data_IF_937837231210
#
_entry.id   IF_937837231210
#
_cell.length_a   1.000
_cell.length_b   1.000
_cell.length_c   1.000
_cell.angle_alpha   90.00
_cell.angle_beta   90.00
_cell.angle_gamma   90.00
#
_symmetry.space_group_name_H-M   'P 1'
#
loop_
_entity.id
_entity.type
_entity.pdbx_description
1 polymer ?
#
# COMPACT_ATOMS: atom_id res chain seq x y z
N UNK A 1 48.63 21.60 -42.09
CA UNK A 1 48.42 20.12 -41.75
C UNK A 1 48.39 20.28 -40.24
N UNK A 2 47.71 20.18 -39.35
CA UNK A 2 47.33 20.69 -38.30
C UNK A 2 45.84 19.50 -37.59
N UNK A 3 46.45 18.37 -37.12
CA UNK A 3 45.20 17.21 -36.53
C UNK A 3 45.20 17.55 -35.41
N UNK A 4 43.93 17.81 -35.26
CA UNK A 4 42.88 18.03 -33.85
C UNK A 4 42.97 16.52 -33.31
N UNK A 5 43.77 16.82 -31.95
CA UNK A 5 43.81 15.36 -31.42
C UNK A 5 42.40 15.63 -30.60
N UNK A 6 41.21 14.95 -30.95
CA UNK A 6 39.92 15.00 -29.86
C UNK A 6 40.14 13.88 -28.75
N UNK A 7 39.75 13.95 -27.51
CA UNK A 7 39.77 12.51 -26.70
C UNK A 7 38.63 11.77 -26.47
N UNK A 8 38.80 10.57 -26.72
CA UNK A 8 37.89 9.80 -26.64
C UNK A 8 36.99 9.69 -25.66
N UNK A 9 35.20 10.14 -26.28
CA UNK A 9 34.41 9.74 -25.53
C UNK A 9 33.85 8.32 -24.92
N UNK A 10 35.31 7.98 -24.33
CA UNK A 10 34.82 6.69 -23.79
C UNK A 10 34.24 6.68 -22.34
N UNK A 11 33.05 5.44 -21.91
CA UNK A 11 33.28 5.88 -20.74
C UNK A 11 32.22 6.59 -19.65
N UNK A 12 31.39 7.07 -20.37
CA UNK A 12 30.75 7.84 -18.89
C UNK A 12 30.44 6.35 -18.18
N UNK A 13 30.92 6.40 -17.49
CA UNK A 13 30.41 5.68 -16.06
C UNK A 13 29.09 5.53 -15.84
N UNK A 14 28.41 4.04 -15.93
CA UNK A 14 27.42 4.72 -15.35
C UNK A 14 27.30 4.73 -14.12
N UNK A 15 27.25 5.74 -13.08
CA UNK A 15 26.79 5.56 -12.07
C UNK A 15 25.59 6.01 -11.24
N UNK A 16 25.69 4.04 -11.14
CA UNK A 16 24.79 3.71 -10.53
C UNK A 16 24.11 5.36 -9.49
N UNK A 17 22.77 5.67 -9.82
CA UNK A 17 22.29 7.12 -9.43
C UNK A 17 22.49 6.16 -7.68
N UNK A 18 23.26 7.07 -7.15
CA UNK A 18 23.28 7.02 -5.30
C UNK A 18 22.11 7.38 -4.88
N UNK A 19 21.18 6.36 -3.82
CA UNK A 19 19.88 6.63 -3.80
C UNK A 19 20.03 7.38 -2.23
N UNK A 20 20.09 8.72 -3.15
CA UNK A 20 20.44 9.59 -1.89
C UNK A 20 19.50 9.93 -0.55
N UNK A 21 18.56 9.00 -0.51
CA UNK A 21 17.83 9.06 0.67
C UNK A 21 18.20 8.32 1.52
N UNK A 22 18.56 9.70 2.78
CA UNK A 22 18.56 9.23 4.38
C UNK A 22 17.78 8.22 4.95
N UNK A 23 18.01 7.11 6.04
CA UNK A 23 17.62 6.21 6.70
C UNK A 23 16.29 6.42 6.70
N UNK A 24 15.83 7.33 7.38
CA UNK A 24 14.12 8.63 7.92
C UNK A 24 13.60 8.20 6.55
N UNK A 25 13.65 8.73 5.76
CA UNK A 25 13.11 8.42 4.17
C UNK A 25 13.05 7.50 3.61
N UNK A 26 13.73 6.27 3.41
CA UNK A 26 13.68 4.92 2.84
C UNK A 26 12.95 4.39 4.03
N UNK A 27 12.45 4.49 5.42
CA UNK A 27 12.16 4.00 6.60
C UNK A 27 10.24 4.69 6.27
N UNK A 28 10.55 5.74 6.13
CA UNK A 28 9.20 6.77 6.01
C UNK A 28 8.33 6.15 4.39
N UNK A 29 9.39 5.47 3.36
CA UNK A 29 8.88 5.48 2.34
C UNK A 29 8.03 3.56 2.47
N UNK A 30 8.97 3.23 2.55
CA UNK A 30 8.16 1.57 3.36
C UNK A 30 7.51 1.79 4.05
N UNK A 31 6.59 2.67 4.70
CA UNK A 31 6.03 2.78 5.60
C UNK A 31 4.76 3.01 5.16
N UNK A 32 4.74 4.03 4.22
CA UNK A 32 3.86 4.81 3.09
C UNK A 32 3.39 3.62 1.99
N UNK A 33 4.49 2.60 1.68
CA UNK A 33 3.97 1.36 0.73
C UNK A 33 3.53 0.46 1.09
N UNK A 34 3.27 0.13 2.78
CA UNK A 34 2.29 -0.55 3.51
C UNK A 34 1.06 0.22 4.02
N UNK A 35 0.90 1.36 3.24
CA UNK A 35 -0.62 1.89 3.67
C UNK A 35 -1.71 1.34 2.61
N UNK A 36 -1.61 0.81 1.56
CA UNK A 36 -1.81 0.42 0.56
C UNK A 36 -1.20 -1.11 0.28
N UNK A 37 -2.33 -2.35 0.05
CA UNK A 37 -1.90 -3.71 -0.37
C UNK A 37 -3.20 -4.51 -1.56
N UNK A 38 -2.74 -4.84 -2.53
CA UNK A 38 -3.36 -5.30 -3.92
C UNK A 38 -3.80 -6.65 -3.16
N UNK A 39 -4.99 -6.94 -2.83
CA UNK A 39 -5.20 -8.25 -2.64
C UNK A 39 -6.36 -8.92 -3.65
N UNK A 40 -6.51 -9.95 -3.56
CA UNK A 40 -7.65 -10.56 -4.88
C UNK A 40 -8.99 -10.41 -3.98
N UNK A 41 -10.08 -9.64 -5.20
CA UNK A 41 -11.58 -9.68 -4.26
C UNK A 41 -12.08 -11.20 -3.36
N UNK A 42 -11.84 -11.71 -3.86
CA UNK A 42 -12.15 -13.40 -3.48
C UNK A 42 -11.66 -13.35 -1.61
N UNK A 43 -10.36 -12.93 -1.90
CA UNK A 43 -9.33 -12.83 -0.09
C UNK A 43 -10.39 -11.47 0.54
N UNK A 44 -10.48 -10.39 0.22
CA UNK A 44 -11.49 -9.36 1.23
C UNK A 44 -12.41 -9.99 1.31
N UNK A 45 -13.41 -11.09 0.50
CA UNK A 45 -14.74 -11.18 0.64
C UNK A 45 -14.55 -12.16 1.94
N UNK A 46 -13.55 -12.99 1.62
CA UNK A 46 -13.71 -13.99 2.83
C UNK A 46 -13.41 -13.80 4.47
N UNK A 47 -12.16 -12.67 4.56
CA UNK A 47 -11.83 -11.42 5.04
C UNK A 47 -13.03 -10.67 5.85
N UNK A 48 -14.07 -10.38 5.41
CA UNK A 48 -16.00 -10.26 5.36
C UNK A 48 -16.12 -11.04 6.12
N UNK A 49 -16.21 -12.14 5.56
CA UNK A 49 -17.11 -13.27 6.44
C UNK A 49 -16.70 -13.35 7.46
N UNK A 50 -15.63 -13.63 7.68
CA UNK A 50 -15.04 -14.11 8.83
C UNK A 50 -15.22 -13.04 10.01
N UNK A 51 -15.31 -11.77 9.62
CA UNK A 51 -15.12 -10.47 10.93
C UNK A 51 -16.79 -10.35 11.19
N UNK A 52 -16.99 -10.76 10.42
CA UNK A 52 -18.79 -10.53 10.40
C UNK A 52 -19.40 -11.51 11.32
N UNK A 53 -18.92 -13.04 11.31
CA UNK A 53 -19.14 -13.83 12.33
C UNK A 53 -18.71 -13.38 13.84
N UNK A 54 -17.73 -12.48 13.86
CA UNK A 54 -16.95 -12.06 15.17
C UNK A 54 -17.64 -11.11 15.49
N UNK A 55 -18.67 -10.18 15.39
CA UNK A 55 -19.47 -9.22 15.92
C UNK A 55 -20.91 -9.73 16.94
N UNK A 56 -19.59 -10.55 17.80
CA UNK A 56 -20.77 -11.28 18.90
C UNK A 56 -21.01 -10.12 19.74
N UNK A 57 -22.19 -10.10 20.74
CA UNK A 57 -22.79 -9.20 21.90
C UNK A 57 -21.18 -9.40 22.56
N UNK A 58 -20.65 -10.40 23.01
CA UNK A 58 -19.54 -10.34 24.04
C UNK A 58 -18.40 -9.31 23.55
N UNK A 59 -18.17 -9.01 22.23
CA UNK A 59 -16.92 -7.68 21.69
C UNK A 59 -17.28 -6.58 22.83
N UNK A 60 -16.25 -5.55 23.30
CA UNK A 60 -16.07 -4.52 23.84
C UNK A 60 -16.66 -3.63 22.94
N UNK A 61 -16.95 -2.37 23.48
CA UNK A 61 -17.83 -1.34 22.21
C UNK A 61 -16.35 -0.56 21.41
N UNK A 62 -15.45 -0.67 21.94
CA UNK A 62 -14.15 -0.27 20.88
C UNK A 62 -13.93 -1.36 19.63
N UNK A 63 -13.87 -2.64 20.23
CA UNK A 63 -13.76 -3.71 19.64
C UNK A 63 -14.32 -3.79 18.13
N UNK A 64 -15.86 -3.49 18.92
CA UNK A 64 -17.51 -3.38 18.20
C UNK A 64 -16.76 -2.30 16.74
N UNK A 65 -16.80 -1.39 17.30
CA UNK A 65 -16.53 0.10 16.43
C UNK A 65 -15.67 -0.24 15.31
N UNK A 66 -14.31 -0.68 15.87
CA UNK A 66 -13.18 -0.82 14.69
C UNK A 66 -13.32 -2.07 13.94
N UNK A 67 -14.31 -3.02 14.54
CA UNK A 67 -14.58 -4.07 13.47
C UNK A 67 -15.74 -3.75 12.37
N UNK A 68 -16.79 -2.98 12.95
CA UNK A 68 -17.68 -2.36 12.16
C UNK A 68 -17.16 -1.23 10.78
N UNK A 69 -15.86 -0.74 11.48
CA UNK A 69 -14.99 0.44 9.94
C UNK A 69 -14.50 -0.40 9.55
N UNK A 70 -13.65 -1.63 9.78
CA UNK A 70 -12.89 -2.44 8.57
C UNK A 70 -14.10 -3.00 8.00
N UNK A 71 -15.03 -4.05 8.79
CA UNK A 71 -16.07 -4.53 7.76
C UNK A 71 -16.88 -3.34 6.10
N UNK A 72 -17.29 -2.23 6.81
CA UNK A 72 -17.69 -1.28 5.96
C UNK A 72 -16.41 -1.03 4.88
N UNK A 73 -15.17 -0.74 5.22
CA UNK A 73 -14.26 -0.68 4.40
C UNK A 73 -13.41 -1.85 3.18
N UNK A 74 -14.01 -2.85 3.86
CA UNK A 74 -13.33 -4.32 3.00
C UNK A 74 -14.89 -4.66 1.75
N UNK A 75 -15.90 -4.11 2.68
CA UNK A 75 -17.11 -4.30 1.81
C UNK A 75 -17.22 -3.33 0.58
N UNK A 76 -16.69 -1.78 1.04
CA UNK A 76 -16.54 -0.78 -0.35
C UNK A 76 -15.93 -1.08 -0.87
N UNK A 77 -14.43 -1.93 -0.84
CA UNK A 77 -13.18 -2.42 -2.00
C UNK A 77 -14.07 -3.36 -2.78
N UNK A 78 -14.65 -4.19 -2.29
CA UNK A 78 -15.54 -4.91 -3.48
C UNK A 78 -16.63 -4.31 -4.11
N UNK A 79 -17.07 -2.90 -4.22
CA UNK A 79 -18.03 -2.75 -4.61
C UNK A 79 -19.65 -3.07 -4.12
N UNK A 80 -19.56 -4.15 -2.41
CA UNK A 80 -20.44 -5.00 -1.70
C UNK A 80 -21.01 -3.49 -0.59
N UNK A 81 -21.13 -2.21 -0.91
CA UNK A 81 -22.02 -1.15 -0.33
C UNK A 81 -22.86 -1.49 0.40
N UNK A 82 -23.34 -1.78 1.58
CA UNK A 82 -24.99 -2.07 1.56
C UNK A 82 -25.53 -0.77 1.51
N UNK A 83 -27.03 -0.38 0.83
CA UNK A 83 -27.57 0.89 0.60
C UNK A 83 -27.82 1.66 1.82
N UNK A 84 -27.64 2.72 2.64
CA UNK A 84 -28.38 2.87 3.78
C UNK A 84 -29.27 3.80 3.35
N UNK A 85 -30.80 2.76 4.25
CA UNK A 85 -31.87 3.45 3.86
C UNK A 85 -32.21 5.05 3.97
N UNK A 86 -32.72 5.41 3.12
CA UNK A 86 -33.24 6.92 3.58
C UNK A 86 -34.10 7.21 3.85
#
# INVERSE_FOLDING_TARGET
MTTVHQPPRGIAARVPAQDTATAGQRAAAQMLALRNVTLPAAVISAAAELLDDRLGEQADAVTREATAAVLSRLRAAIGQEHPVPR
#
